data_IF_589809652477
#
_entry.id   IF_589809652477
#
_cell.length_a   1.000
_cell.length_b   1.000
_cell.length_c   1.000
_cell.angle_alpha   90.00
_cell.angle_beta   90.00
_cell.angle_gamma   90.00
#
_symmetry.space_group_name_H-M   'P 1'
#
loop_
_entity.id
_entity.type
_entity.pdbx_description
1 polymer ?
#
# COMPACT_ATOMS: atom_id res chain seq x y z
N UNK A 1 -17.32 4.50 -8.94
CA UNK A 1 -15.87 4.68 -9.04
C UNK A 1 -14.99 4.28 -8.46
N UNK A 2 -14.24 2.73 -8.45
CA UNK A 2 -13.33 2.19 -7.84
C UNK A 2 -12.03 2.66 -7.60
N UNK A 3 -11.45 2.84 -7.22
CA UNK A 3 -9.73 3.01 -7.16
C UNK A 3 -9.06 2.38 -5.74
N UNK A 4 -7.71 1.92 -6.13
CA UNK A 4 -7.44 1.60 -5.51
C UNK A 4 -5.54 2.76 -5.18
N UNK A 5 -5.73 3.16 -3.90
CA UNK A 5 -4.40 3.79 -3.52
C UNK A 5 -3.42 3.57 -2.59
N UNK A 6 -2.23 3.74 -3.45
CA UNK A 6 -0.76 2.90 -3.04
C UNK A 6 0.10 4.42 -2.15
N UNK A 7 0.17 4.15 -1.03
CA UNK A 7 0.83 5.10 -0.29
C UNK A 7 2.47 4.48 0.14
N UNK A 8 3.68 5.41 0.27
CA UNK A 8 4.90 4.98 0.43
C UNK A 8 5.44 5.85 0.92
N UNK A 9 5.92 5.43 2.58
CA UNK A 9 7.21 6.62 3.02
C UNK A 9 8.09 5.32 3.52
N UNK A 10 8.78 6.28 4.62
CA UNK A 10 9.94 5.81 5.01
C UNK A 10 9.85 4.36 5.94
N UNK A 11 8.34 4.51 6.63
CA UNK A 11 7.98 3.71 7.35
C UNK A 11 6.90 2.39 7.30
N UNK A 12 6.28 3.02 6.24
CA UNK A 12 4.67 2.15 6.10
C UNK A 12 4.79 1.93 4.19
N UNK A 13 4.59 0.77 3.87
CA UNK A 13 3.70 0.74 2.58
C UNK A 13 2.15 0.58 2.88
N UNK A 14 1.52 1.40 2.00
CA UNK A 14 0.13 1.42 2.47
C UNK A 14 -1.11 1.18 1.40
N UNK A 15 -1.69 0.07 1.01
CA UNK A 15 -2.66 0.11 -0.09
C UNK A 15 -4.23 0.17 0.63
N UNK A 16 -5.11 1.32 -0.47
CA UNK A 16 -6.27 1.41 0.06
C UNK A 16 -7.13 1.39 -0.92
N UNK A 17 -8.36 0.37 -0.95
CA UNK A 17 -9.30 0.49 -2.17
C UNK A 17 -10.80 1.02 -1.64
N UNK A 18 -11.42 2.36 -2.73
CA UNK A 18 -12.36 2.58 -2.17
C UNK A 18 -13.01 2.82 -2.69
N UNK A 19 -15.07 3.14 -2.76
CA UNK A 19 -15.31 3.48 -4.20
C UNK A 19 -15.92 4.83 -3.22
N UNK A 20 -17.18 5.39 -4.35
CA UNK A 20 -17.76 6.71 -4.26
C UNK A 20 -18.47 6.80 -3.34
N UNK A 21 -19.19 5.48 -3.06
CA UNK A 21 -20.57 5.24 -2.15
C UNK A 21 -19.79 4.39 -1.13
N UNK A 22 -18.68 3.90 -0.91
CA UNK A 22 -18.02 3.22 0.37
C UNK A 22 -18.58 2.39 0.50
N UNK A 23 -18.93 1.06 -0.82
CA UNK A 23 -19.41 -0.12 -0.73
C UNK A 23 -18.23 -1.01 -0.50
N UNK A 24 -16.47 -0.48 -1.51
CA UNK A 24 -15.48 -2.00 -1.14
C UNK A 24 -14.82 -0.66 -1.32
N UNK A 25 -14.15 -1.17 0.35
CA UNK A 25 -13.23 -0.12 1.36
C UNK A 25 -12.44 -0.79 1.70
N UNK A 26 -11.17 -1.22 1.78
CA UNK A 26 -10.13 -1.69 2.80
C UNK A 26 -9.11 -1.06 2.66
N UNK A 27 -7.76 -1.10 3.50
CA UNK A 27 -7.05 -0.63 4.14
C UNK A 27 -5.94 -1.31 4.85
N UNK A 28 -5.00 -2.09 4.01
CA UNK A 28 -3.40 -2.34 4.70
C UNK A 28 -2.60 -1.88 4.71
N UNK A 29 -1.91 -2.22 5.76
CA UNK A 29 -0.64 -1.26 5.94
C UNK A 29 0.72 -2.62 6.63
N UNK A 30 1.72 -2.31 6.18
CA UNK A 30 3.08 -2.98 6.15
C UNK A 30 4.19 -1.99 6.65
N UNK A 31 4.02 -1.92 7.65
CA UNK A 31 5.21 -1.20 8.44
C UNK A 31 6.79 -1.57 8.32
N UNK A 32 7.46 -0.76 8.26
CA UNK A 32 8.85 -1.61 8.49
C UNK A 32 9.80 -0.96 9.87
N UNK A 33 9.50 -1.95 10.52
CA UNK A 33 10.73 -1.70 11.67
C UNK A 33 12.19 -2.11 11.73
N UNK A 34 12.76 -0.98 12.10
CA UNK A 34 14.57 -1.55 12.15
C UNK A 34 14.63 -2.05 12.98
N UNK A 35 15.61 -3.00 12.80
CA UNK A 35 16.11 -3.72 14.17
C UNK A 35 17.18 -3.13 15.17
N UNK A 36 18.01 -2.19 14.37
CA UNK A 36 18.99 -1.50 15.35
C UNK A 36 18.78 0.14 14.83
N UNK A 37 19.22 0.95 15.63
CA UNK A 37 19.43 2.59 15.26
C UNK A 37 18.35 2.87 14.47
N UNK A 38 18.78 3.51 13.52
CA UNK A 38 17.81 4.23 12.44
C UNK A 38 16.86 3.56 11.20
N UNK A 39 16.38 4.28 10.09
CA UNK A 39 15.63 3.90 9.45
C UNK A 39 17.03 3.38 8.13
N UNK A 40 17.06 2.60 7.93
CA UNK A 40 18.07 2.31 6.68
C UNK A 40 17.45 2.51 5.07
N UNK A 41 17.39 3.37 4.23
CA UNK A 41 16.78 3.92 3.29
C UNK A 41 16.44 2.36 2.26
N UNK A 42 17.56 1.92 2.20
CA UNK A 42 17.57 0.81 0.80
C UNK A 42 16.94 -0.66 1.32
N UNK A 43 16.92 -0.91 3.12
CA UNK A 43 16.00 -1.48 3.58
C UNK A 43 14.66 -1.65 3.53
N UNK A 44 14.24 -0.11 3.85
CA UNK A 44 12.66 0.12 3.93
C UNK A 44 12.55 0.26 2.92
N UNK A 45 12.67 0.57 1.54
CA UNK A 45 12.79 -0.06 0.04
C UNK A 45 12.42 -1.64 -0.35
N UNK A 46 13.21 -2.02 0.31
CA UNK A 46 13.24 -3.68 -0.20
C UNK A 46 12.39 -3.93 0.56
N UNK A 47 11.58 -4.03 1.59
CA UNK A 47 10.65 -4.04 2.23
C UNK A 47 9.79 -3.87 2.42
N UNK A 48 9.59 -2.49 1.44
CA UNK A 48 8.39 -2.06 0.49
C UNK A 48 7.98 -2.82 -0.41
N UNK A 49 9.03 -3.52 -1.15
CA UNK A 49 9.11 -3.99 -2.69
C UNK A 49 8.49 -5.58 -2.31
N UNK A 50 9.14 -5.84 -1.03
CA UNK A 50 8.60 -7.67 -0.42
C UNK A 50 7.27 -7.56 0.19
N UNK A 51 6.46 -6.38 0.49
CA UNK A 51 5.59 -6.67 0.79
C UNK A 51 4.54 -5.97 -0.01
N UNK A 52 4.65 -5.53 -1.07
CA UNK A 52 4.02 -4.72 -2.25
C UNK A 52 3.44 -5.22 -2.83
N UNK A 53 3.24 -6.67 -3.58
CA UNK A 53 2.21 -7.48 -4.04
C UNK A 53 1.11 -8.43 -2.79
N UNK A 54 1.61 -8.79 -1.71
CA UNK A 54 1.05 -8.96 -0.92
C UNK A 54 -0.12 -7.90 -0.17
N UNK A 55 0.27 -6.95 -0.11
CA UNK A 55 -0.58 -5.93 0.58
C UNK A 55 -1.41 -5.10 -0.53
N UNK A 56 -1.38 -5.14 -2.04
CA UNK A 56 -2.06 -5.38 -2.95
C UNK A 56 -3.11 -6.39 -2.93
N UNK A 57 -2.50 -7.41 -2.85
CA UNK A 57 -3.94 -8.73 -3.23
C UNK A 57 -4.57 -8.58 -1.69
N UNK A 58 -3.81 -8.37 -0.40
CA UNK A 58 -4.70 -8.11 0.53
C UNK A 58 -6.04 -7.65 0.85
N UNK A 59 -5.31 -6.10 -0.01
CA UNK A 59 -6.83 -5.24 0.11
C UNK A 59 -7.79 -5.72 -0.73
N UNK A 60 -7.42 -6.19 -2.27
CA UNK A 60 -8.37 -6.80 -2.91
C UNK A 60 -9.52 -7.68 -2.26
N UNK A 61 -8.53 -8.49 -1.83
CA UNK A 61 -9.34 -9.43 -0.77
C UNK A 61 -10.39 -9.05 0.02
N UNK A 62 -9.61 -8.37 0.79
CA UNK A 62 -10.91 -7.51 1.98
C UNK A 62 -12.03 -6.52 1.12
N UNK A 63 -12.01 -6.22 0.32
CA UNK A 63 -12.72 -5.11 -0.36
C UNK A 63 -13.68 -6.23 -1.38
N UNK A 64 -13.42 -7.33 -1.81
CA UNK A 64 -13.72 -8.69 -2.53
C UNK A 64 -14.12 -7.77 -3.50
N UNK A 65 -13.00 -7.63 -4.17
CA UNK A 65 -12.96 -7.29 -5.70
C UNK A 65 -11.69 -7.98 -6.23
N UNK A 66 -11.90 -7.59 -7.84
CA UNK A 66 -10.58 -8.42 -8.75
C UNK A 66 -9.82 -6.46 -9.12
N UNK A 67 -8.59 -7.15 -9.62
CA UNK A 67 -8.30 -6.15 -10.40
C UNK A 67 -8.49 -5.56 -11.34
N UNK A 68 -9.27 -6.45 -12.29
CA UNK A 68 -9.91 -5.65 -12.97
C UNK A 68 -11.47 -4.98 -12.99
N UNK A 69 -11.45 -4.87 -11.75
CA UNK A 69 -12.65 -4.13 -11.22
C UNK A 69 -12.54 -2.83 -11.23
N UNK A 70 -11.21 -2.44 -11.16
CA UNK A 70 -10.57 -0.61 -10.73
C UNK A 70 -10.92 -0.08 -12.11
N UNK A 71 -11.03 1.23 -11.82
CA UNK A 71 -11.17 1.82 -12.61
C UNK A 71 -9.83 3.00 -12.76
N UNK A 72 -9.38 2.94 -11.64
CA UNK A 72 -8.26 3.75 -11.39
C UNK A 72 -7.04 3.59 -10.21
N UNK A 73 -5.70 3.87 -9.91
CA UNK A 73 -4.69 3.29 -9.64
C UNK A 73 -4.22 5.00 -8.99
N UNK A 74 -4.32 5.35 -8.02
CA UNK A 74 -3.37 6.40 -7.39
C UNK A 74 -2.07 6.15 -6.70
N UNK A 75 -1.25 6.77 -6.66
CA UNK A 75 0.23 6.41 -5.95
C UNK A 75 0.52 8.12 -5.41
N UNK A 76 1.23 7.88 -4.42
CA UNK A 76 1.34 8.90 -3.31
C UNK A 76 2.87 8.49 -2.58
N UNK A 77 4.08 9.05 -2.85
CA UNK A 77 5.10 8.67 -1.95
C UNK A 77 5.51 9.67 -1.14
N UNK A 78 5.95 8.78 0.27
CA UNK A 78 6.06 10.34 0.83
C UNK A 78 7.78 10.49 1.22
N UNK A 79 8.34 11.50 2.04
CA UNK A 79 9.48 11.65 1.85
C UNK A 79 10.59 10.70 2.39
N UNK A 80 12.02 11.03 1.96
CA UNK A 80 12.64 9.74 2.71
C UNK A 80 13.04 8.33 2.27
N UNK A 81 12.39 8.47 0.67
CA UNK A 81 12.66 7.31 -0.10
C UNK A 81 13.42 7.26 -1.38
N UNK A 82 13.51 8.35 -1.38
CA UNK A 82 14.00 9.15 -2.74
C UNK A 82 15.78 9.44 -2.44
#
# INVERSE_FOLDING_TARGET
>A
MLGLGIESTAHTFGVGVADEKLKKVSNVQKTYIPVEGGIHPREAVQHHLDNADKAIHEALDLAKIELSDLDFIAFSQGPGLI
#
